data_IF_077142635541
#
_entry.id   IF_077142635541
#
_cell.length_a   1.000
_cell.length_b   1.000
_cell.length_c   1.000
_cell.angle_alpha   90.00
_cell.angle_beta   90.00
_cell.angle_gamma   90.00
#
_symmetry.space_group_name_H-M   'P 1'
#
loop_
_entity.id
_entity.type
_entity.pdbx_description
1 polymer ?
#
# COMPACT_ATOMS: atom_id res chain seq x y z
N UNK A 1 19.04 12.12 -0.59
CA UNK A 1 20.49 11.25 0.15
C UNK A 1 21.53 10.90 -0.65
N UNK A 2 22.92 11.06 -0.54
CA UNK A 2 24.04 10.44 -1.71
C UNK A 2 23.54 9.18 -2.39
N UNK A 3 22.61 8.57 -2.11
CA UNK A 3 22.36 7.44 -2.74
C UNK A 3 21.67 7.76 -4.03
N UNK A 4 20.20 8.61 -3.54
CA UNK A 4 19.57 9.49 -4.29
C UNK A 4 19.83 10.18 -5.74
N UNK A 5 21.15 10.65 -5.15
CA UNK A 5 21.66 11.92 -6.03
C UNK A 5 22.78 10.81 -7.16
N UNK A 6 23.30 10.01 -6.80
CA UNK A 6 24.02 8.70 -7.67
C UNK A 6 22.97 7.63 -8.81
N UNK A 7 21.95 7.79 -8.01
CA UNK A 7 21.07 7.07 -8.99
C UNK A 7 20.38 7.37 -9.71
N UNK A 8 20.10 8.88 -9.14
CA UNK A 8 19.63 9.63 -10.60
C UNK A 8 17.65 9.50 -10.05
N UNK A 9 17.36 9.22 -8.59
CA UNK A 9 16.45 8.45 -8.15
C UNK A 9 15.96 9.54 -6.48
N UNK A 10 15.58 10.28 -6.65
CA UNK A 10 15.12 11.70 -5.87
C UNK A 10 13.77 11.88 -6.09
N UNK A 11 12.99 12.06 -5.25
CA UNK A 11 11.38 12.78 -5.35
C UNK A 11 11.15 13.41 -6.82
N UNK A 12 12.19 14.54 -6.93
CA UNK A 12 12.04 15.36 -8.07
C UNK A 12 11.94 14.71 -9.86
N UNK A 13 13.37 13.73 -9.35
CA UNK A 13 13.10 12.87 -10.44
C UNK A 13 12.32 12.14 -10.61
N UNK A 14 11.84 11.43 -9.82
CA UNK A 14 10.34 10.65 -9.71
C UNK A 14 9.84 11.63 -10.75
N UNK A 15 9.26 12.31 -9.82
CA UNK A 15 8.31 13.11 -10.77
C UNK A 15 8.37 13.55 -11.88
N UNK A 16 9.73 13.74 -12.34
CA UNK A 16 9.80 14.17 -13.77
C UNK A 16 9.60 12.74 -14.26
N UNK A 17 10.10 11.58 -13.91
CA UNK A 17 9.24 10.67 -15.35
C UNK A 17 8.62 10.44 -15.05
N UNK A 18 7.64 10.50 -13.66
CA UNK A 18 5.95 10.45 -14.04
C UNK A 18 5.33 11.48 -15.01
N UNK A 19 5.80 12.91 -15.09
CA UNK A 19 5.58 13.79 -15.93
C UNK A 19 5.52 12.88 -17.17
N UNK A 20 7.10 12.23 -17.96
CA UNK A 20 7.30 12.43 -18.89
C UNK A 20 6.48 10.79 -19.57
N UNK A 21 5.92 9.70 -18.63
CA UNK A 21 5.20 8.43 -18.79
C UNK A 21 3.36 9.35 -18.95
N UNK A 22 3.49 10.00 -18.31
CA UNK A 22 1.73 10.32 -18.23
C UNK A 22 1.80 11.47 -19.37
N UNK A 23 2.80 12.18 -20.30
CA UNK A 23 2.29 12.42 -21.20
C UNK A 23 2.40 11.28 -22.68
N UNK A 24 2.99 10.50 -22.44
CA UNK A 24 3.20 9.41 -23.29
C UNK A 24 2.26 8.30 -23.54
N UNK A 25 1.54 8.08 -22.01
CA UNK A 25 -0.20 7.39 -22.07
C UNK A 25 -1.58 8.16 -22.77
N UNK A 26 -1.31 9.35 -22.45
CA UNK A 26 -1.77 10.27 -23.00
C UNK A 26 -1.86 10.54 -24.61
N UNK A 27 -0.79 10.10 -25.04
CA UNK A 27 -0.74 10.23 -26.59
C UNK A 27 -1.64 8.40 -27.12
N UNK A 28 -0.42 7.44 -26.23
CA UNK A 28 -0.97 6.26 -26.64
C UNK A 28 -2.59 6.33 -26.43
N UNK A 29 -3.56 6.34 -25.25
CA UNK A 29 -4.67 6.43 -25.37
C UNK A 29 -5.90 7.11 -26.09
N UNK A 30 -4.80 8.40 -26.82
CA UNK A 30 -5.59 9.79 -27.69
C UNK A 30 -5.83 8.79 -29.09
N UNK A 31 -4.82 7.41 -29.10
CA UNK A 31 -4.94 6.75 -30.47
C UNK A 31 -5.69 5.59 -30.49
N UNK A 32 -5.85 5.35 -29.31
CA UNK A 32 -6.74 3.91 -28.62
C UNK A 32 -8.05 3.90 -29.35
N UNK A 33 -8.84 2.55 -29.88
CA UNK A 33 -10.15 2.84 -29.89
C UNK A 33 -10.29 2.14 -29.32
N UNK A 34 -9.96 0.96 -28.44
CA UNK A 34 -10.64 0.13 -27.15
C UNK A 34 -9.45 -0.22 -26.50
N UNK A 35 -9.77 0.19 -25.04
CA UNK A 35 -9.00 0.23 -23.58
C UNK A 35 -9.94 -0.88 -23.09
N UNK A 36 -9.42 -1.47 -22.11
CA UNK A 36 -9.75 -2.24 -20.99
C UNK A 36 -9.01 -1.89 -19.84
N UNK A 37 -9.75 -2.04 -18.32
CA UNK A 37 -9.70 -1.42 -16.87
C UNK A 37 -10.08 -2.09 -16.12
N UNK A 38 -10.19 -1.71 -14.99
CA UNK A 38 -10.90 -1.98 -13.83
C UNK A 38 -11.90 -1.52 -12.97
N UNK A 39 -11.68 -0.22 -12.79
CA UNK A 39 -11.93 0.86 -11.97
C UNK A 39 -12.59 1.34 -12.78
N UNK A 40 -13.97 2.49 -12.27
CA UNK A 40 -14.42 3.77 -12.62
C UNK A 40 -13.49 4.96 -12.92
N UNK A 41 -12.20 4.64 -11.97
CA UNK A 41 -11.10 5.52 -11.79
C UNK A 41 -10.04 5.69 -12.92
N UNK A 42 -9.40 4.15 -13.45
CA UNK A 42 -8.70 4.18 -14.98
C UNK A 42 -10.04 4.29 -15.96
N UNK A 43 -11.31 4.02 -16.29
CA UNK A 43 -11.72 4.60 -17.00
C UNK A 43 -12.11 5.99 -17.71
N UNK A 44 -12.55 6.56 -16.29
CA UNK A 44 -12.39 8.59 -16.28
C UNK A 44 -11.22 8.75 -16.82
N UNK A 45 -9.72 8.41 -16.19
CA UNK A 45 -8.98 8.78 -17.10
C UNK A 45 -8.54 8.48 -18.22
N UNK A 46 -9.11 7.14 -19.05
CA UNK A 46 -9.02 7.04 -20.39
C UNK A 46 -9.69 7.71 -21.20
N UNK A 47 -11.17 7.72 -20.81
CA UNK A 47 -12.19 8.76 -21.57
C UNK A 47 -11.70 10.54 -21.40
N UNK A 48 -11.05 10.89 -20.68
CA UNK A 48 -10.76 11.82 -20.49
C UNK A 48 -9.74 12.54 -21.63
N UNK A 49 -9.30 11.63 -21.60
CA UNK A 49 -7.80 11.29 -23.08
C UNK A 49 -8.18 10.94 -24.50
N UNK A 50 -9.42 9.82 -24.23
CA UNK A 50 -10.15 10.12 -25.77
C UNK A 50 -11.43 9.93 -25.55
N UNK A 51 -12.19 10.91 -25.60
CA UNK A 51 -14.36 10.38 -25.22
C UNK A 51 -14.44 9.50 -26.42
N UNK A 52 -14.11 8.88 -27.85
CA UNK A 52 -14.56 7.85 -28.41
C UNK A 52 -13.88 6.71 -27.78
N UNK A 53 -13.37 6.47 -27.32
CA UNK A 53 -12.43 5.16 -26.72
C UNK A 53 -14.07 4.12 -26.59
N UNK A 54 -13.74 2.65 -26.53
CA UNK A 54 -14.34 2.12 -25.73
C UNK A 54 -13.52 1.32 -24.86
N UNK A 55 -14.43 1.44 -23.58
CA UNK A 55 -13.49 1.16 -22.54
C UNK A 55 -14.20 -0.24 -21.94
N UNK A 56 -13.98 -1.91 -21.72
CA UNK A 56 -14.17 -2.68 -21.47
C UNK A 56 -13.72 -3.08 -19.90
N UNK A 57 -14.70 -3.16 -19.31
CA UNK A 57 -13.99 -3.61 -17.84
C UNK A 57 -13.80 -5.34 -17.54
N UNK A 58 -12.27 -5.48 -17.25
CA UNK A 58 -11.84 -6.84 -17.09
C UNK A 58 -11.25 -6.79 -15.53
N UNK A 59 -12.06 -7.85 -15.08
CA UNK A 59 -12.19 -8.45 -13.69
C UNK A 59 -10.65 -8.99 -13.72
N UNK A 60 -9.61 -9.03 -12.47
CA UNK A 60 -8.23 -9.41 -12.40
C UNK A 60 -8.41 -11.24 -11.56
N UNK A 61 -8.13 -11.70 -12.01
CA UNK A 61 -8.15 -13.04 -11.76
C UNK A 61 -6.52 -12.81 -10.35
N UNK A 62 -7.00 -13.15 -8.96
CA UNK A 62 -5.72 -13.36 -8.13
C UNK A 62 -5.43 -14.65 -8.30
N UNK A 63 -4.10 -14.70 -7.60
CA UNK A 63 -3.34 -15.91 -7.80
C UNK A 63 -3.53 -17.11 -7.06
N UNK A 64 -3.85 -17.75 -7.08
CA UNK A 64 -4.89 -19.15 -7.35
C UNK A 64 -4.28 -19.64 -5.42
N UNK A 65 -3.32 -19.39 -4.87
CA UNK A 65 -3.19 -19.72 -3.49
C UNK A 65 -4.30 -18.96 -2.53
N UNK A 66 -5.02 -17.93 -3.03
CA UNK A 66 -5.93 -16.52 -2.36
C UNK A 66 -7.23 -17.45 -2.01
N UNK A 67 -7.44 -17.88 -2.92
CA UNK A 67 -8.52 -18.73 -3.13
C UNK A 67 -8.83 -19.91 -2.33
N UNK A 68 -8.24 -20.42 -1.17
CA UNK A 68 -7.74 -21.26 -0.58
C UNK A 68 -7.50 -20.70 0.82
N UNK A 69 -8.23 -21.60 1.90
CA UNK A 69 -8.12 -21.00 3.25
C UNK A 69 -8.95 -19.77 4.11
N UNK A 70 -9.14 -19.65 4.42
CA UNK A 70 -10.18 -18.22 5.30
C UNK A 70 -9.10 -17.70 6.69
N UNK A 71 -8.96 -16.43 6.61
CA UNK A 71 -9.09 -15.72 7.56
C UNK A 71 -9.84 -16.26 9.02
N UNK A 72 -9.51 -16.41 10.19
CA UNK A 72 -10.18 -16.91 11.61
C UNK A 72 -9.24 -15.73 12.19
N UNK A 73 -10.05 -15.08 13.83
CA UNK A 73 -9.98 -14.50 14.29
C UNK A 73 -8.74 -15.45 15.62
N UNK A 74 -9.11 -16.54 16.19
CA UNK A 74 -8.93 -17.39 17.10
C UNK A 74 -7.68 -17.83 15.88
N UNK A 75 -6.78 -17.68 15.10
CA UNK A 75 -5.85 -17.77 14.48
C UNK A 75 -4.75 -16.67 14.10
N UNK A 76 -5.17 -15.70 14.19
CA UNK A 76 -3.97 -14.41 14.09
C UNK A 76 -3.61 -14.46 15.02
N UNK A 77 -2.57 -13.54 15.12
CA UNK A 77 -2.22 -13.09 15.84
C UNK A 77 -2.41 -11.51 16.38
N UNK A 78 -3.17 -11.44 17.60
CA UNK A 78 -3.65 -10.28 17.95
C UNK A 78 -2.88 -9.03 17.79
N UNK A 79 -3.88 -7.60 17.28
CA UNK A 79 -3.08 -6.30 17.44
C UNK A 79 -1.80 -6.62 16.13
N UNK A 80 -1.58 -7.60 15.55
CA UNK A 80 -0.81 -7.64 14.38
C UNK A 80 -1.67 -6.76 13.04
N UNK A 81 -0.99 -5.83 13.01
CA UNK A 81 -1.32 -4.91 11.56
C UNK A 81 -0.21 -5.56 10.68
N UNK A 82 -1.04 -5.63 9.42
CA UNK A 82 0.18 -5.89 8.43
C UNK A 82 -0.01 -4.82 7.16
N UNK A 83 1.11 -4.61 6.30
CA UNK A 83 1.10 -3.78 5.10
C UNK A 83 1.92 -4.27 4.45
N UNK A 84 1.63 -4.91 2.79
CA UNK A 84 1.72 -5.46 2.10
C UNK A 84 3.27 -4.93 1.13
N UNK A 85 3.39 -3.45 1.08
CA UNK A 85 4.44 -3.28 0.96
C UNK A 85 5.04 -1.60 1.56
N UNK A 86 6.29 -1.61 2.10
CA UNK A 86 6.89 -0.29 3.29
C UNK A 86 7.94 0.27 2.28
N UNK A 87 8.27 -0.18 1.05
CA UNK A 87 9.65 -0.10 0.61
C UNK A 87 9.20 1.89 -0.54
N UNK A 88 7.93 1.80 -1.05
CA UNK A 88 7.67 2.51 -1.98
C UNK A 88 6.64 3.79 -1.94
N UNK A 89 7.11 5.38 -1.82
CA UNK A 89 5.86 6.33 -1.15
C UNK A 89 4.99 6.50 -1.03
N UNK A 90 4.22 5.60 -2.70
CA UNK A 90 3.18 5.67 -3.18
C UNK A 90 2.19 4.68 -2.48
N UNK A 91 2.30 3.50 -1.80
CA UNK A 91 2.24 2.95 -0.90
C UNK A 91 1.67 3.25 0.88
N UNK A 92 1.82 4.78 0.71
CA UNK A 92 1.77 5.34 1.90
C UNK A 92 1.68 4.67 3.47
N UNK A 93 3.34 3.83 3.39
CA UNK A 93 3.78 2.61 4.84
C UNK A 93 3.38 4.12 5.81
N UNK A 94 4.14 5.59 5.42
CA UNK A 94 4.36 6.51 6.73
C UNK A 94 3.02 6.88 7.15
N UNK A 95 2.15 7.07 6.19
CA UNK A 95 0.99 7.41 7.24
C UNK A 95 0.47 6.33 8.09
N UNK A 96 0.59 5.00 7.88
CA UNK A 96 0.68 3.69 9.26
C UNK A 96 1.63 4.20 9.75
N UNK A 97 2.71 4.78 10.34
CA UNK A 97 3.31 4.42 10.81
C UNK A 97 3.59 6.01 11.56
N UNK A 98 2.83 7.34 10.88
CA UNK A 98 2.31 8.29 12.13
C UNK A 98 1.20 8.04 13.01
N UNK A 99 -0.25 6.54 12.61
CA UNK A 99 -1.19 6.71 12.92
C UNK A 99 -0.92 5.81 14.29
N UNK A 100 0.49 5.42 14.24
CA UNK A 100 0.94 4.18 15.78
C UNK A 100 0.72 5.05 17.22
N UNK A 101 1.07 6.36 17.06
CA UNK A 101 1.14 6.59 18.72
C UNK A 101 -0.09 6.95 19.14
N UNK A 102 -1.60 7.16 18.28
CA UNK A 102 -2.93 7.09 18.69
C UNK A 102 -3.43 5.36 19.16
N UNK A 103 -2.77 3.91 17.96
CA UNK A 103 -3.17 3.27 18.18
C UNK A 103 -2.51 2.26 19.26
N UNK A 104 -1.53 2.83 19.60
CA UNK A 104 -0.27 2.67 20.77
C UNK A 104 -1.04 3.04 22.38
N UNK A 105 -1.83 4.01 22.09
CA UNK A 105 -2.50 4.79 23.56
C UNK A 105 -3.92 3.89 23.99
N UNK A 106 -4.47 2.89 22.75
CA UNK A 106 -5.67 1.93 22.99
C UNK A 106 -5.18 0.40 23.43
N UNK A 107 -3.87 0.32 22.44
CA UNK A 107 -3.10 -0.68 22.18
C UNK A 107 -1.97 -0.75 22.40
N UNK A 108 -1.60 -1.09 23.90
CA UNK A 108 0.11 -1.06 23.83
C UNK A 108 0.95 -1.58 22.96
N UNK A 109 0.62 -3.12 22.47
CA UNK A 109 0.87 -4.36 22.61
C UNK A 109 0.81 -4.62 20.66
N UNK A 110 0.32 -3.20 19.94
CA UNK A 110 -0.14 -2.99 18.69
C UNK A 110 1.61 -3.20 18.04
N UNK A 111 1.81 -3.63 16.92
CA UNK A 111 2.76 -4.35 16.44
C UNK A 111 2.83 -4.20 14.62
N UNK A 112 3.51 -3.44 13.90
CA UNK A 112 3.44 -3.78 12.52
C UNK A 112 4.08 -4.47 11.96
N UNK A 113 3.93 -5.59 11.04
CA UNK A 113 4.37 -6.68 9.68
C UNK A 113 4.54 -5.49 8.83
N UNK A 114 5.10 -5.38 8.18
CA UNK A 114 5.60 -4.67 6.28
C UNK A 114 6.40 -5.89 5.40
N UNK A 115 6.08 -6.07 4.45
CA UNK A 115 6.93 -7.08 3.57
C UNK A 115 7.38 -5.58 2.48
N UNK A 116 8.66 -6.72 1.55
CA UNK A 116 8.95 -5.52 0.71
C UNK A 116 10.51 -5.45 1.35
N UNK A 117 11.36 -4.91 0.85
CA UNK A 117 12.73 -4.46 0.75
C UNK A 117 12.89 -3.31 1.81
N UNK A 118 13.48 -4.00 3.38
CA UNK A 118 14.26 -2.72 4.22
C UNK A 118 14.89 -1.75 3.73
N UNK A 119 14.51 -0.72 3.35
CA UNK A 119 15.11 0.50 3.32
C UNK A 119 15.33 1.84 4.29
N UNK A 120 15.23 1.28 5.41
CA UNK A 120 15.17 2.38 6.46
C UNK A 120 16.89 2.30 7.01
N UNK A 121 17.67 1.10 7.08
CA UNK A 121 18.79 0.74 7.03
C UNK A 121 19.27 1.15 8.29
N UNK A 122 19.55 0.08 9.22
CA UNK A 122 20.38 -0.13 10.43
C UNK A 122 21.05 -0.76 10.58
N UNK A 123 22.31 -0.26 11.37
CA UNK A 123 23.67 -1.32 11.30
C UNK A 123 24.54 -0.51 11.09
N UNK A 124 25.61 -0.89 9.89
CA UNK A 124 26.38 -0.88 9.30
C UNK A 124 26.48 0.77 8.51
N UNK A 125 27.59 1.28 8.35
CA UNK A 125 27.79 2.30 7.99
C UNK A 125 27.87 2.44 6.33
N UNK A 126 27.87 0.84 5.74
CA UNK A 126 27.34 0.74 4.47
C UNK A 126 25.91 1.00 4.06
N UNK A 127 25.07 0.10 5.04
CA UNK A 127 23.54 0.64 4.71
C UNK A 127 22.90 2.31 4.80
N UNK A 128 24.02 2.76 6.13
CA UNK A 128 23.47 4.20 5.92
C UNK A 128 23.93 5.28 5.23
N UNK A 129 24.73 4.69 4.30
CA UNK A 129 25.28 5.32 2.80
C UNK A 129 24.29 5.18 1.66
N UNK A 130 23.59 3.64 1.67
CA UNK A 130 22.81 3.41 0.92
C UNK A 130 21.21 4.04 1.33
N UNK A 131 20.57 4.64 2.41
CA UNK A 131 19.74 5.08 2.57
C UNK A 131 18.84 5.54 1.14
N UNK A 132 17.81 5.54 1.19
CA UNK A 132 17.00 6.48 0.23
C UNK A 132 16.13 7.64 0.93
N UNK A 133 16.00 8.75 0.18
CA UNK A 133 15.54 10.22 0.85
C UNK A 133 13.51 9.07 1.81
N UNK A 134 13.51 8.62 1.07
CA UNK A 134 12.00 8.17 1.56
C UNK A 134 12.56 7.45 2.78
N UNK A 135 13.07 5.94 2.80
CA UNK A 135 13.93 5.23 4.06
C UNK A 135 14.63 6.33 4.81
N UNK A 136 15.17 7.16 4.78
CA UNK A 136 15.22 8.19 5.91
C UNK A 136 14.24 8.84 6.73
N UNK A 137 13.28 8.95 6.04
CA UNK A 137 11.97 9.77 6.28
C UNK A 137 11.16 8.92 7.33
N UNK A 138 10.94 7.50 6.72
CA UNK A 138 10.71 6.13 7.92
C UNK A 138 11.29 6.24 8.42
N UNK A 139 12.74 6.19 8.81
CA UNK A 139 13.61 6.21 10.45
C UNK A 139 13.33 7.32 11.02
N UNK A 140 12.97 8.59 10.15
CA UNK A 140 13.04 9.44 11.54
C UNK A 140 11.51 9.50 11.90
N UNK A 141 10.74 9.04 11.50
CA UNK A 141 9.51 8.64 12.10
C UNK A 141 9.27 7.60 13.01
N UNK A 142 9.47 6.73 12.36
CA UNK A 142 9.98 5.60 13.74
C UNK A 142 10.50 6.04 15.25
N UNK A 143 11.80 6.97 14.63
CA UNK A 143 12.39 7.43 16.01
C UNK A 143 11.81 8.61 16.87
N UNK A 144 10.84 9.47 16.06
CA UNK A 144 9.83 10.43 16.73
C UNK A 144 8.57 9.95 17.25
N UNK A 145 8.92 8.72 16.81
CA UNK A 145 7.09 7.90 17.80
C UNK A 145 7.23 6.86 18.23
N UNK A 146 8.95 6.61 18.88
CA UNK A 146 9.64 5.37 19.66
C UNK A 146 8.71 4.27 18.79
N UNK A 147 8.76 4.17 17.68
CA UNK A 147 8.39 2.89 16.98
C UNK A 147 9.59 1.87 16.81
N UNK A 148 10.65 1.97 17.33
CA UNK A 148 11.91 0.90 17.27
C UNK A 148 11.53 -0.42 18.18
N UNK A 149 11.29 -2.00 17.96
CA UNK A 149 10.33 -3.06 17.73
C UNK A 149 9.48 -3.08 17.67
N UNK A 150 8.66 -2.19 17.24
CA UNK A 150 7.29 -2.26 16.75
C UNK A 150 7.05 -2.85 15.17
N UNK A 151 7.85 -2.58 14.57
CA UNK A 151 8.02 -2.48 12.96
C UNK A 151 9.13 -3.52 12.83
N UNK A 152 8.09 -4.73 12.64
CA UNK A 152 9.34 -5.87 11.37
C UNK A 152 8.85 -5.60 10.09
N UNK A 153 9.77 -5.81 9.50
CA UNK A 153 10.70 -5.94 8.15
C UNK A 153 10.77 -7.13 7.74
N UNK A 154 9.26 -7.69 6.73
CA UNK A 154 9.57 -9.36 6.55
C UNK A 154 10.02 -9.99 5.01
N UNK A 155 10.93 -8.57 4.50
CA UNK A 155 11.34 -9.04 3.14
C UNK A 155 10.65 -8.89 2.12
N UNK A 156 10.77 -9.30 0.75
CA UNK A 156 10.74 -10.27 -0.07
C UNK A 156 9.92 -11.35 0.16
N UNK A 157 8.67 -11.80 0.08
CA UNK A 157 7.52 -12.66 0.66
C UNK A 157 7.04 -13.78 -1.13
N UNK A 158 7.17 -14.59 -0.93
CA UNK A 158 6.70 -15.56 -1.72
C UNK A 158 4.78 -15.38 -1.99
N UNK A 159 4.25 -16.19 -2.80
CA UNK A 159 2.80 -16.00 -2.94
C UNK A 159 2.60 -17.10 -1.37
N UNK A 160 2.94 -17.93 -1.11
CA UNK A 160 2.56 -18.58 -0.22
C UNK A 160 3.42 -17.92 1.96
N UNK A 161 4.54 -17.59 1.59
CA UNK A 161 4.50 -16.19 3.06
C UNK A 161 3.96 -15.18 2.89
N UNK A 162 3.10 -14.90 1.14
CA UNK A 162 2.35 -13.54 1.51
C UNK A 162 1.00 -14.14 2.36
N UNK A 163 0.60 -15.17 1.34
CA UNK A 163 -0.79 -15.98 2.32
C UNK A 163 -0.66 -16.29 3.81
N UNK A 164 0.11 -16.24 4.52
CA UNK A 164 0.49 -16.70 5.41
C UNK A 164 0.67 -15.21 6.65
N UNK A 165 1.14 -14.23 5.79
CA UNK A 165 1.17 -13.13 6.20
C UNK A 165 -0.19 -12.34 6.91
N UNK A 166 -1.02 -12.20 5.83
CA UNK A 166 -2.45 -12.26 5.72
C UNK A 166 -3.16 -12.71 6.71
N UNK A 167 -2.79 -14.37 6.90
CA UNK A 167 -3.80 -15.34 7.99
C UNK A 167 -3.53 -14.79 8.67
N UNK A 168 -2.17 -14.25 9.30
CA UNK A 168 -1.53 -14.07 10.88
C UNK A 168 -1.65 -12.70 11.28
N UNK A 169 -2.23 -11.81 10.31
CA UNK A 169 -2.47 -10.81 10.60
C UNK A 169 -4.19 -10.38 11.59
N UNK A 170 -3.98 -9.62 12.47
CA UNK A 170 -5.49 -8.97 12.59
C UNK A 170 -6.20 -8.04 11.98
N UNK A 171 -5.63 -7.31 11.30
CA UNK A 171 -5.61 -6.57 10.33
C UNK A 171 -5.17 -6.00 9.09
N UNK A 172 -5.46 -6.32 7.92
CA UNK A 172 -4.31 -5.53 6.48
C UNK A 172 -4.87 -4.23 6.43
N UNK A 173 -3.43 -3.58 6.39
CA UNK A 173 -3.47 -1.88 5.82
C UNK A 173 -3.50 -1.83 4.67
N UNK A 174 -3.81 -1.14 3.81
CA UNK A 174 -3.51 -0.16 2.26
C UNK A 174 -3.77 1.26 2.24
N UNK A 175 -2.73 1.74 2.66
CA UNK A 175 -2.22 3.19 3.23
C UNK A 175 -2.08 4.33 2.08
N UNK A 176 -2.50 3.47 0.81
CA UNK A 176 -1.74 3.84 -0.55
C UNK A 176 -1.98 5.18 -0.73
N UNK A 177 -0.93 6.10 -1.18
CA UNK A 177 -1.50 7.59 -1.30
C UNK A 177 -2.33 7.66 -2.93
N UNK A 178 -2.00 6.76 -4.02
CA UNK A 178 -2.41 6.38 -5.15
C UNK A 178 -2.32 5.19 -5.87
N UNK A 179 -3.74 4.47 -6.18
CA UNK A 179 -3.67 3.16 -6.71
C UNK A 179 -4.73 2.83 -7.25
N UNK A 180 -4.52 2.36 -8.09
CA UNK A 180 -5.63 1.69 -9.54
C UNK A 180 -6.38 0.88 -8.50
N UNK A 181 -6.23 -0.35 -9.04
CA UNK A 181 -6.45 -1.90 -7.94
C UNK A 181 -5.51 -2.61 -7.63
N UNK A 182 -4.97 -2.71 -6.26
CA UNK A 182 -4.11 -2.91 -5.87
C UNK A 182 -4.29 -4.44 -5.66
N UNK A 183 -3.45 -5.76 -5.92
CA UNK A 183 -4.26 -7.15 -6.09
C UNK A 183 -3.73 -7.03 -4.28
N UNK A 184 -2.82 -6.68 -3.31
CA UNK A 184 -3.34 -7.09 -2.34
C UNK A 184 -4.07 -6.74 -1.40
N UNK A 185 -4.90 -5.35 -1.84
CA UNK A 185 -6.12 -5.18 -1.32
C UNK A 185 -7.33 -7.07 -1.83
N UNK A 186 -7.28 -6.75 -3.03
CA UNK A 186 -8.11 -8.10 -3.29
C UNK A 186 -8.11 -9.21 -2.66
N UNK A 187 -6.56 -9.79 -2.56
CA UNK A 187 -6.07 -10.82 -1.72
C UNK A 187 -5.92 -11.11 -0.37
N UNK A 188 -6.13 -9.86 0.26
CA UNK A 188 -6.72 -10.05 1.67
C UNK A 188 -8.35 -9.81 1.71
N UNK A 189 -8.70 -9.64 0.70
CA UNK A 189 -10.45 -9.73 1.09
C UNK A 189 -10.67 -11.07 0.74
N UNK A 190 -10.23 -11.68 -0.57
CA UNK A 190 -10.41 -13.00 -0.79
C UNK A 190 -10.20 -13.91 0.12
N UNK A 191 -9.04 -14.07 1.35
CA UNK A 191 -8.89 -14.65 2.70
C UNK A 191 -9.98 -14.23 3.30
N UNK A 192 -10.59 -13.19 3.36
CA UNK A 192 -11.27 -12.72 4.56
C UNK A 192 -10.99 -11.90 5.93
N UNK A 193 -9.61 -11.48 5.46
CA UNK A 193 -8.87 -10.53 6.45
C UNK A 193 -9.51 -9.19 6.60
N UNK A 194 -9.34 -8.70 8.13
CA UNK A 194 -10.20 -7.22 8.38
C UNK A 194 -8.88 -6.19 7.10
N UNK A 195 -9.84 -5.46 6.46
CA UNK A 195 -9.32 -4.43 5.37
C UNK A 195 -9.43 -2.94 6.44
N UNK A 196 -8.63 -2.27 6.14
CA UNK A 196 -8.42 -0.68 6.20
C UNK A 196 -7.61 -0.23 5.26
N UNK A 197 -8.53 0.80 4.11
CA UNK A 197 -7.48 1.04 2.78
C UNK A 197 -7.74 3.00 2.31
N UNK A 198 -7.35 3.38 2.01
CA UNK A 198 -7.42 4.47 2.09
C UNK A 198 -8.51 4.69 0.68
N UNK A 199 -9.45 5.76 0.47
CA UNK A 199 -10.54 6.51 -0.10
C UNK A 199 -9.52 7.38 -1.69
N UNK A 200 -8.75 6.43 -2.25
CA UNK A 200 -7.54 6.73 -3.12
C UNK A 200 -8.07 6.25 -4.78
N UNK A 201 -8.32 6.65 -5.96
CA UNK A 201 -8.08 6.04 -7.48
C UNK A 201 -9.25 5.11 -7.22
N UNK A 202 -8.81 4.19 -7.69
CA UNK A 202 -10.10 2.77 -7.87
C UNK A 202 -10.07 1.90 -6.62
N UNK A 203 -9.70 2.38 -5.57
CA UNK A 203 -9.79 1.32 -4.42
C UNK A 203 -11.21 1.66 -4.19
N UNK A 204 -12.01 2.39 -3.74
CA UNK A 204 -12.99 2.58 -3.75
C UNK A 204 -14.23 1.32 -4.62
N UNK A 205 -13.58 1.32 -5.43
CA UNK A 205 -14.47 0.39 -6.70
C UNK A 205 -13.79 -1.21 -6.49
N UNK A 206 -13.19 -1.75 -5.54
CA UNK A 206 -13.26 -3.02 -4.98
C UNK A 206 -13.48 -3.21 -4.30
N UNK A 207 -14.25 -2.74 -3.24
CA UNK A 207 -14.75 -3.17 -1.77
C UNK A 207 -16.89 -2.51 -1.83
N UNK A 208 -17.82 -3.48 -2.05
CA UNK A 208 -18.49 -2.55 -1.77
C UNK A 208 -19.39 -2.32 -0.30
N UNK A 209 -18.67 -0.69 -0.15
CA UNK A 209 -19.32 -0.24 1.29
C UNK A 209 -18.26 -0.82 2.01
N UNK A 210 -18.38 -0.32 3.11
CA UNK A 210 -18.37 -1.00 4.88
C UNK A 210 -18.22 -2.32 5.18
N UNK A 211 -18.62 -3.19 4.41
CA UNK A 211 -19.27 -4.28 4.49
C UNK A 211 -17.93 -5.30 4.19
N UNK A 212 -16.98 -4.46 3.39
CA UNK A 212 -15.93 -5.86 3.06
C UNK A 212 -14.50 -4.29 3.31
N UNK A 213 -14.28 -3.52 3.70
CA UNK A 213 -13.44 -2.98 4.05
C UNK A 213 -13.23 -1.52 4.59
N UNK A 214 -13.46 -1.11 5.82
CA UNK A 214 -12.96 0.33 5.80
C UNK A 214 -12.29 1.25 5.15
N UNK A 215 -13.03 2.55 4.91
CA UNK A 215 -12.03 3.40 4.43
C UNK A 215 -11.82 4.72 5.20
N UNK A 216 -10.83 5.18 4.95
CA UNK A 216 -10.18 6.44 5.46
C UNK A 216 -10.10 7.74 4.32
N UNK A 217 -10.01 8.50 4.27
CA UNK A 217 -9.73 9.51 3.37
C UNK A 217 -7.98 10.06 3.55
N UNK A 218 -7.31 9.48 2.03
CA UNK A 218 -6.21 9.51 1.94
C UNK A 218 -5.44 11.06 3.08
N UNK A 219 -4.38 10.17 3.45
CA UNK A 219 -3.25 11.00 4.30
C UNK A 219 -4.16 11.92 5.68
N UNK A 220 -5.23 11.35 6.07
CA UNK A 220 -5.99 11.22 7.29
C UNK A 220 -5.81 10.28 8.52
N UNK A 221 -4.38 10.64 8.43
CA UNK A 221 -3.95 9.79 9.75
C UNK A 221 -5.10 9.24 11.05
N UNK A 222 -5.57 10.31 11.51
CA UNK A 222 -6.39 10.34 12.27
C UNK A 222 -7.74 9.34 12.15
N UNK A 223 -8.30 9.17 10.90
CA UNK A 223 -9.16 8.82 10.30
C UNK A 223 -8.39 6.99 10.11
N UNK A 224 -7.23 6.70 9.83
CA UNK A 224 -6.84 5.75 10.00
C UNK A 224 -6.32 5.31 11.36
N UNK A 225 -6.31 5.50 11.78
CA UNK A 225 -6.35 4.80 13.65
C UNK A 225 -7.84 4.63 13.63
N UNK A 226 -8.59 5.37 13.48
CA UNK A 226 -9.81 5.53 14.36
C UNK A 226 -10.43 3.97 13.18
N UNK A 227 -10.33 3.72 12.11
CA UNK A 227 -10.51 2.65 11.24
C UNK A 227 -9.63 1.42 12.00
N UNK A 228 -8.42 1.55 12.63
CA UNK A 228 -7.64 0.32 12.70
C UNK A 228 -8.09 -0.15 14.13
N UNK A 229 -8.68 0.83 15.13
CA UNK A 229 -9.26 0.45 16.28
C UNK A 229 -10.53 0.07 16.06
N UNK A 230 -11.40 0.25 15.60
CA UNK A 230 -12.77 -0.23 15.73
C UNK A 230 -12.95 -1.70 15.15
#
# INVERSE_FOLDING_TARGET
>A
TLRDFLRKDSLRQQQEKFRIRGIREKEVLSSCGHVAGRTRFDREGALSCNPKLKYHKLNETMRACFYEGSWRREKCRSFEIFASQGDYPLKGFHYLLAAMPEILQEFPQAHISVAGISITGYGTLKEKLKISGYGKYLRDLMKVHDLEGRVSVLGNLTDRQMKEAYLNSHVFVCPSALENSPNSLGEAMLLGVPCVASRTGGIPDMAKGDKSALFFEKGNVHELAACILR
#
